data_IF_642635660467
#
_entry.id   IF_642635660467
#
_cell.length_a   1.000
_cell.length_b   1.000
_cell.length_c   1.000
_cell.angle_alpha   90.00
_cell.angle_beta   90.00
_cell.angle_gamma   90.00
#
_symmetry.space_group_name_H-M   'P 1'
#
loop_
_entity.id
_entity.type
_entity.pdbx_description
1 polymer ?
#
# COMPACT_ATOMS: atom_id res chain seq x y z
N UNK A 1 2.51 8.57 -23.92
CA UNK A 1 3.51 7.18 -23.87
C UNK A 1 2.75 6.33 -25.10
N UNK A 2 2.42 6.16 -25.93
CA UNK A 2 1.84 4.78 -27.27
C UNK A 2 3.52 4.40 -27.57
N UNK A 3 3.67 3.25 -27.15
CA UNK A 3 5.03 2.10 -27.48
C UNK A 3 4.61 1.21 -28.81
N UNK A 4 4.77 1.47 -30.46
CA UNK A 4 4.25 0.81 -31.42
C UNK A 4 5.46 -0.35 -31.39
N UNK A 5 5.16 -1.17 -31.42
CA UNK A 5 5.77 -2.44 -31.44
C UNK A 5 7.10 -2.26 -33.02
N UNK A 6 7.89 -2.70 -33.19
CA UNK A 6 9.06 -2.76 -33.86
C UNK A 6 9.80 -1.17 -34.47
N UNK A 7 9.02 -0.27 -33.25
CA UNK A 7 9.49 1.23 -33.53
C UNK A 7 10.36 1.79 -32.57
N UNK A 8 12.05 2.11 -32.55
CA UNK A 8 12.39 2.21 -31.38
C UNK A 8 12.87 3.95 -31.38
N UNK A 9 12.09 4.69 -31.74
CA UNK A 9 11.80 5.98 -31.41
C UNK A 9 10.42 6.45 -31.13
N UNK A 10 10.55 6.25 -29.66
CA UNK A 10 8.79 6.62 -29.44
C UNK A 10 8.83 7.77 -29.49
N UNK A 11 7.41 7.65 -29.81
CA UNK A 11 6.61 9.40 -30.02
C UNK A 11 6.51 9.64 -28.81
N UNK A 12 6.49 10.46 -27.83
CA UNK A 12 6.60 11.18 -26.65
C UNK A 12 5.29 12.56 -27.43
N UNK A 13 4.09 11.74 -27.31
CA UNK A 13 2.61 12.71 -27.13
C UNK A 13 2.75 12.95 -25.99
N UNK A 14 2.57 14.43 -25.45
CA UNK A 14 1.75 15.52 -24.79
C UNK A 14 0.35 15.47 -25.13
N UNK A 15 -0.21 14.54 -24.80
CA UNK A 15 -1.71 14.64 -24.41
C UNK A 15 -2.25 15.38 -23.19
N UNK A 16 -2.88 16.47 -22.99
CA UNK A 16 -3.66 17.30 -22.32
C UNK A 16 -4.72 16.54 -21.53
N UNK A 17 -4.26 15.63 -20.85
CA UNK A 17 -5.63 14.72 -20.22
C UNK A 17 -6.54 15.34 -18.95
N UNK A 18 -7.23 15.95 -19.03
CA UNK A 18 -7.80 16.36 -17.79
C UNK A 18 -7.95 15.44 -17.03
N UNK A 19 -7.83 14.65 -16.07
CA UNK A 19 -7.49 13.63 -14.76
C UNK A 19 -8.48 14.14 -14.00
N UNK A 20 -9.64 14.18 -14.22
CA UNK A 20 -10.86 14.33 -13.38
C UNK A 20 -9.97 13.65 -11.85
N UNK A 21 -9.48 14.84 -10.48
CA UNK A 21 -9.31 13.97 -9.48
C UNK A 21 -10.48 12.96 -8.85
N UNK A 22 -10.27 12.04 -9.55
CA UNK A 22 -11.44 10.85 -8.86
C UNK A 22 -11.66 11.07 -7.27
N UNK A 23 -12.44 11.66 -6.67
CA UNK A 23 -12.72 11.44 -5.29
C UNK A 23 -13.53 10.40 -4.44
N UNK A 24 -13.75 9.25 -5.45
CA UNK A 24 -14.75 8.13 -5.32
C UNK A 24 -13.85 7.26 -5.09
N UNK A 25 -12.79 6.88 -5.30
CA UNK A 25 -11.30 6.00 -4.88
C UNK A 25 -10.43 5.77 -3.69
N UNK A 26 -9.76 6.99 -3.44
CA UNK A 26 -8.95 7.08 -2.53
C UNK A 26 -9.82 6.82 -1.19
N UNK A 27 -9.61 5.97 -0.28
CA UNK A 27 -10.02 6.19 1.20
C UNK A 27 -8.75 6.85 1.39
N UNK A 28 -8.85 7.95 2.67
CA UNK A 28 -7.47 7.80 3.67
C UNK A 28 -7.77 7.28 4.78
N UNK A 29 -7.04 6.55 5.93
CA UNK A 29 -6.56 6.79 7.13
C UNK A 29 -5.94 7.44 7.60
N UNK A 30 -6.15 8.13 9.00
CA UNK A 30 -4.85 8.94 9.79
C UNK A 30 -5.17 8.21 11.06
N UNK A 31 -4.02 7.82 11.43
CA UNK A 31 -3.80 7.21 12.68
C UNK A 31 -2.80 8.02 13.81
N UNK A 32 -3.16 7.85 14.73
CA UNK A 32 -2.73 8.89 15.46
C UNK A 32 -1.51 8.68 16.14
N UNK A 33 -0.03 9.63 15.96
CA UNK A 33 1.31 9.25 16.01
C UNK A 33 1.31 9.95 17.27
N UNK A 34 2.64 9.04 17.68
CA UNK A 34 3.36 9.25 19.15
C UNK A 34 3.96 10.61 19.64
N UNK A 35 3.07 11.57 20.14
CA UNK A 35 4.28 12.66 20.44
C UNK A 35 5.58 12.92 20.53
N UNK A 36 6.01 13.68 19.50
CA UNK A 36 7.52 13.51 19.35
C UNK A 36 8.04 12.34 18.56
N UNK A 37 7.49 11.72 17.83
CA UNK A 37 8.17 10.78 17.09
C UNK A 37 8.42 11.65 15.58
N UNK A 38 9.57 10.84 14.96
CA UNK A 38 10.04 11.41 13.45
C UNK A 38 9.96 10.64 12.77
N UNK A 39 9.92 11.10 11.52
CA UNK A 39 10.12 9.74 10.36
C UNK A 39 11.51 8.96 10.65
N UNK A 40 12.21 9.33 11.00
CA UNK A 40 13.95 8.49 11.36
C UNK A 40 13.50 7.05 12.46
N UNK A 41 12.72 7.62 13.19
CA UNK A 41 11.98 6.12 14.18
C UNK A 41 10.96 5.34 13.25
N UNK A 42 10.47 5.50 12.69
CA UNK A 42 9.68 5.12 11.48
C UNK A 42 10.51 4.10 10.82
N UNK A 43 11.53 4.89 10.18
CA UNK A 43 12.77 4.16 9.18
C UNK A 43 13.26 3.14 9.73
N UNK A 44 13.97 3.52 11.19
CA UNK A 44 14.65 2.51 12.09
C UNK A 44 14.27 1.50 12.24
N UNK A 45 12.50 1.47 12.58
CA UNK A 45 12.20 0.02 12.85
C UNK A 45 12.27 -0.59 11.66
N UNK A 46 11.59 0.21 9.94
CA UNK A 46 11.99 -0.66 8.58
C UNK A 46 13.28 -1.24 8.96
N UNK A 47 14.53 -0.72 8.99
CA UNK A 47 15.49 -1.04 8.36
C UNK A 47 16.13 -2.02 9.85
N UNK A 48 16.23 -2.01 11.06
CA UNK A 48 15.91 -2.95 11.88
C UNK A 48 16.13 -4.41 11.84
N UNK A 49 14.28 -4.18 11.13
CA UNK A 49 13.78 -5.81 11.06
C UNK A 49 13.84 -5.93 9.91
N UNK A 50 14.98 -5.55 8.89
CA UNK A 50 14.72 -6.15 7.66
C UNK A 50 13.58 -6.13 6.40
N UNK A 51 12.46 -4.91 7.14
CA UNK A 51 11.43 -4.81 6.06
C UNK A 51 11.49 -4.02 5.27
N UNK A 52 12.59 -3.26 4.61
CA UNK A 52 13.02 -3.19 3.11
C UNK A 52 13.16 -4.11 2.69
N UNK A 53 13.73 -5.41 3.15
CA UNK A 53 14.35 -6.63 1.91
C UNK A 53 13.10 -7.12 2.11
N UNK A 54 11.96 -7.34 2.16
CA UNK A 54 11.01 -7.63 1.21
C UNK A 54 10.37 -8.37 0.00
N UNK A 55 10.34 -9.50 -0.41
CA UNK A 55 9.94 -10.16 -1.54
C UNK A 55 8.78 -10.18 -1.84
N UNK A 56 7.64 -10.11 -2.69
CA UNK A 56 6.29 -10.56 -3.05
C UNK A 56 6.31 -12.07 -3.19
N UNK A 57 5.01 -12.90 -3.09
CA UNK A 57 4.96 -14.01 -2.82
C UNK A 57 4.70 -14.06 -5.04
N UNK A 58 5.16 -15.30 -5.23
CA UNK A 58 5.04 -15.53 -6.68
C UNK A 58 3.50 -15.35 -7.53
N UNK A 59 2.60 -15.24 -6.57
CA UNK A 59 1.40 -15.09 -7.41
C UNK A 59 0.96 -13.51 -7.15
N UNK A 60 2.05 -12.93 -7.21
CA UNK A 60 1.79 -11.17 -7.23
C UNK A 60 0.80 -10.06 -7.12
N UNK A 61 -0.01 -10.93 -6.48
CA UNK A 61 -0.98 -10.37 -6.00
C UNK A 61 -1.23 -10.39 -3.98
N UNK A 62 -1.35 -9.27 -3.64
CA UNK A 62 -1.71 -9.12 -2.38
C UNK A 62 -0.51 -8.83 -1.67
N UNK A 63 0.74 -9.70 -1.88
CA UNK A 63 2.28 -9.14 -1.03
C UNK A 63 2.44 -7.52 -0.61
N UNK A 64 1.44 -6.70 -1.54
CA UNK A 64 2.11 -5.21 -1.14
C UNK A 64 0.93 -4.35 0.21
N UNK A 65 -0.03 -5.51 0.08
CA UNK A 65 -0.92 -5.60 1.91
C UNK A 65 -0.41 -5.77 2.95
N UNK A 66 -0.10 -7.28 2.83
CA UNK A 66 1.04 -7.82 3.62
C UNK A 66 2.04 -7.38 4.21
N UNK A 67 2.31 -6.65 3.44
CA UNK A 67 3.79 -5.56 3.67
C UNK A 67 3.66 -4.76 4.24
N UNK A 68 2.55 -3.80 3.98
CA UNK A 68 1.91 -2.84 4.82
C UNK A 68 1.35 -3.45 6.34
N UNK A 69 0.69 -4.17 6.31
CA UNK A 69 0.15 -4.58 7.84
C UNK A 69 1.09 -5.00 8.49
N UNK A 70 2.68 -5.47 7.53
CA UNK A 70 3.47 -6.03 8.86
C UNK A 70 3.92 -4.80 9.41
N UNK A 71 4.32 -3.79 8.61
CA UNK A 71 4.66 -2.07 8.86
C UNK A 71 3.79 -1.48 10.26
N UNK A 72 2.72 -1.55 10.04
CA UNK A 72 1.82 -1.42 11.07
C UNK A 72 2.26 -1.73 11.89
N UNK A 73 1.59 -3.40 12.33
CA UNK A 73 2.35 -4.33 13.39
C UNK A 73 3.38 -3.80 14.01
N UNK A 74 4.51 -3.56 13.30
CA UNK A 74 5.97 -3.45 14.35
C UNK A 74 5.80 -1.88 14.46
N UNK A 75 4.91 -1.09 13.73
CA UNK A 75 4.71 0.76 14.50
C UNK A 75 4.19 0.39 15.59
N UNK A 76 2.84 -0.69 15.73
CA UNK A 76 2.11 -0.55 17.22
C UNK A 76 2.94 -1.11 18.35
N UNK A 77 4.10 -2.15 17.94
CA UNK A 77 4.77 -2.87 18.96
C UNK A 77 5.94 -1.86 18.73
N UNK A 78 6.37 -0.92 17.90
CA UNK A 78 7.26 0.12 18.26
C UNK A 78 6.84 1.13 19.57
N UNK A 79 5.33 1.29 19.78
CA UNK A 79 4.61 2.14 20.11
C UNK A 79 4.45 3.43 19.59
N UNK A 80 4.56 3.76 17.77
CA UNK A 80 4.62 4.74 17.17
C UNK A 80 3.61 5.32 16.85
N UNK A 81 2.39 4.35 16.55
CA UNK A 81 1.24 4.51 16.33
C UNK A 81 -0.01 3.66 17.51
N UNK A 82 -1.09 4.43 16.81
CA UNK A 82 -2.16 3.67 18.14
C UNK A 82 -2.24 2.07 17.57
N UNK A 83 -2.53 1.40 19.38
CA UNK A 83 -2.85 -0.02 18.97
C UNK A 83 -3.62 -0.91 18.57
N UNK A 84 -4.79 -0.30 18.05
CA UNK A 84 -5.63 -0.22 16.88
C UNK A 84 -5.43 -0.60 15.14
N UNK A 85 -4.22 0.43 14.95
CA UNK A 85 -4.12 1.06 13.76
C UNK A 85 -4.24 -0.63 12.71
N UNK A 86 -3.54 -1.35 13.33
CA UNK A 86 -3.12 -2.28 11.83
C UNK A 86 -4.10 -3.57 11.93
N UNK A 87 -5.15 -3.80 13.32
CA UNK A 87 -6.17 -4.43 13.21
C UNK A 87 -7.49 -3.42 12.44
N UNK A 88 -7.37 -1.95 12.26
CA UNK A 88 -8.42 -2.01 11.95
C UNK A 88 -8.32 -1.64 10.60
N UNK A 89 -6.86 -1.30 9.92
CA UNK A 89 -6.65 -1.52 8.62
C UNK A 89 -6.75 -2.94 7.87
N UNK A 90 -6.38 -4.07 8.65
CA UNK A 90 -6.94 -5.47 7.69
C UNK A 90 -8.14 -5.64 7.44
N UNK A 91 -9.15 -4.96 7.93
CA UNK A 91 -10.37 -5.07 7.98
C UNK A 91 -10.58 -4.06 6.42
N UNK A 92 -9.92 -3.12 6.40
CA UNK A 92 -10.16 -2.30 4.75
C UNK A 92 -9.58 -3.39 3.88
N UNK A 93 -7.97 -3.80 3.99
CA UNK A 93 -7.30 -4.45 3.13
C UNK A 93 -7.57 -6.16 2.35
N UNK A 94 -8.64 -6.54 3.24
CA UNK A 94 -9.31 -7.87 2.95
C UNK A 94 -10.45 -7.67 1.92
N UNK A 95 -11.02 -6.38 1.54
CA UNK A 95 -11.70 -5.99 0.35
C UNK A 95 -10.82 -5.39 -0.92
N UNK A 96 -11.74 -5.40 -2.15
CA UNK A 96 -11.49 -5.18 -3.14
C UNK A 96 -12.18 -3.76 -3.39
N UNK A 97 -12.66 -2.31 -3.33
CA UNK A 97 -13.74 -1.51 -3.11
C UNK A 97 -13.58 -0.77 -5.07
N UNK A 98 -13.41 -0.82 -6.02
CA UNK A 98 -12.35 -0.25 -7.08
C UNK A 98 -13.58 -0.85 -8.44
N UNK A 99 -14.44 -1.76 -8.32
CA UNK A 99 -15.12 -2.91 -9.13
C UNK A 99 -16.76 -2.30 -8.13
N UNK A 100 -17.19 -1.79 -9.13
CA UNK A 100 -18.97 -1.60 -9.24
C UNK A 100 -19.00 -0.97 -8.00
N UNK A 101 -20.06 0.28 -8.27
CA UNK A 101 -19.72 0.92 -6.75
C UNK A 101 -21.15 0.45 -6.29
N UNK A 102 -22.34 -0.65 -6.59
CA UNK A 102 -23.50 -1.15 -6.35
C UNK A 102 -23.80 -2.70 -5.90
N UNK A 103 -21.76 -3.16 -5.57
CA UNK A 103 -22.43 -4.57 -5.49
C UNK A 103 -21.25 -4.64 -3.96
N UNK A 104 -21.28 -5.69 -3.24
CA UNK A 104 -20.73 -5.47 -1.89
C UNK A 104 -19.14 -5.92 -2.31
N UNK A 105 -18.03 -5.15 -1.68
CA UNK A 105 -16.75 -5.40 -1.88
C UNK A 105 -16.28 -6.85 -1.67
N UNK A 106 -15.32 -7.49 -3.33
CA UNK A 106 -15.28 -8.31 -3.08
C UNK A 106 -13.68 -8.74 -2.59
N UNK A 107 -14.02 -9.96 -1.45
CA UNK A 107 -12.76 -10.49 -0.93
C UNK A 107 -11.48 -10.69 -1.58
N UNK A 108 -10.56 -10.16 -1.13
CA UNK A 108 -9.04 -9.82 -1.75
C UNK A 108 -8.06 -10.46 -0.46
N UNK A 109 -8.07 -11.62 -0.99
CA UNK A 109 -6.68 -12.45 -0.48
C UNK A 109 -5.53 -11.84 0.35
N UNK A 110 -5.10 -11.73 1.23
CA UNK A 110 -3.76 -11.02 1.74
C UNK A 110 -2.84 -12.01 1.67
N UNK A 111 -1.60 -12.42 0.87
CA UNK A 111 -0.77 -13.28 0.50
C UNK A 111 0.66 -12.88 1.27
N UNK A 112 1.07 -13.70 2.19
CA UNK A 112 2.80 -13.38 2.55
C UNK A 112 3.52 -13.53 2.13
N UNK A 113 4.56 -12.38 1.72
CA UNK A 113 5.48 -12.48 1.02
C UNK A 113 6.79 -13.28 2.24
N UNK A 114 8.22 -12.66 1.41
CA UNK A 114 9.41 -13.15 2.68
C UNK A 114 10.11 -11.91 3.06
N UNK A 115 10.92 -11.94 4.30
CA UNK A 115 11.98 -10.75 4.30
C UNK A 115 12.60 -11.47 5.26
N UNK A 116 14.07 -11.01 4.20
CA UNK A 116 15.32 -11.87 4.71
C UNK A 116 16.08 -10.52 5.87
#
# INVERSE_FOLDING_TARGET
MRAIWNQPEGILDWLGLCYARTITAIKSWTYPVRTGAKVKDFAQVIYQLGRERYRFSKDGNGGCRFWVLTLLKDFVTACLIAPWAHTEMLQWMEFQYYEEKEKMPKPLPIFPGTFY
#
